data_IF_874158825341
#
_entry.id   IF_874158825341
#
_cell.length_a   1.000
_cell.length_b   1.000
_cell.length_c   1.000
_cell.angle_alpha   90.00
_cell.angle_beta   90.00
_cell.angle_gamma   90.00
#
_symmetry.space_group_name_H-M   'P 1'
#
loop_
_entity.id
_entity.type
_entity.pdbx_description
1 polymer ?
#
# COMPACT_ATOMS: atom_id res chain seq x y z
N UNK A 1 -16.75 17.64 13.15
CA UNK A 1 -16.66 16.55 12.16
C UNK A 1 -15.81 16.03 11.40
N UNK A 2 -14.95 15.14 11.54
CA UNK A 2 -13.82 14.38 10.92
C UNK A 2 -14.37 13.73 9.88
N UNK A 3 -14.76 14.28 9.10
CA UNK A 3 -14.62 13.09 7.35
C UNK A 3 -13.34 12.51 7.75
N UNK A 4 -13.23 10.95 7.63
CA UNK A 4 -12.17 9.93 7.56
C UNK A 4 -11.91 9.66 5.92
N UNK A 5 -10.48 10.65 5.89
CA UNK A 5 -10.76 10.28 4.17
C UNK A 5 -9.93 8.95 4.18
N UNK A 6 -10.59 7.91 2.89
CA UNK A 6 -10.15 6.90 2.60
C UNK A 6 -8.80 7.13 2.13
N UNK A 7 -7.80 5.85 2.53
CA UNK A 7 -6.82 5.30 2.55
C UNK A 7 -7.29 4.09 2.01
N UNK A 8 -6.93 3.66 1.27
CA UNK A 8 -7.49 1.66 0.55
C UNK A 8 -5.99 1.21 0.80
N UNK A 9 -5.78 0.41 1.70
CA UNK A 9 -5.13 -0.76 1.18
C UNK A 9 -5.62 -1.63 0.99
N UNK A 10 -4.85 -1.80 -0.48
CA UNK A 10 -4.81 -2.52 -1.57
C UNK A 10 -4.34 -3.61 -1.06
N UNK A 11 -4.82 -5.30 -1.10
CA UNK A 11 -3.67 -6.37 -1.13
C UNK A 11 -3.56 -6.63 -2.39
N UNK A 12 -2.04 -6.74 -2.65
CA UNK A 12 -1.34 -6.92 -4.10
C UNK A 12 -2.55 -8.09 -4.86
N UNK A 13 -2.59 -7.22 -6.02
CA UNK A 13 -3.30 -7.46 -7.20
C UNK A 13 -2.65 -9.03 -7.34
N UNK A 14 -3.50 -10.39 -7.10
CA UNK A 14 -2.97 -11.53 -7.47
C UNK A 14 -2.88 -11.44 -9.03
N UNK A 15 -1.61 -11.52 -9.43
CA UNK A 15 -1.31 -11.38 -10.81
C UNK A 15 -1.96 -12.94 -11.35
N UNK A 16 -2.48 -12.57 -12.50
CA UNK A 16 -3.23 -13.89 -13.18
C UNK A 16 -2.44 -13.59 -14.11
N UNK A 17 -1.78 -15.91 -14.55
CA UNK A 17 -1.32 -16.01 -15.27
C UNK A 17 0.15 -15.67 -15.42
N UNK A 18 0.59 -17.76 -15.60
CA UNK A 18 1.40 -17.94 -16.10
C UNK A 18 3.02 -17.46 -15.95
N UNK A 19 3.59 -17.82 -14.79
CA UNK A 19 5.41 -17.98 -14.52
C UNK A 19 5.39 -19.33 -13.72
N UNK A 20 6.14 -20.41 -14.26
CA UNK A 20 6.62 -21.29 -14.00
C UNK A 20 7.11 -21.47 -12.38
N UNK A 21 6.81 -22.34 -11.26
CA UNK A 21 7.10 -23.02 -10.25
C UNK A 21 8.77 -23.22 -10.07
N UNK A 22 9.60 -22.35 -9.59
CA UNK A 22 10.70 -22.76 -9.41
C UNK A 22 10.80 -22.46 -8.19
N UNK A 23 11.80 -23.12 -7.06
CA UNK A 23 11.55 -23.48 -5.85
C UNK A 23 12.45 -22.55 -4.96
N UNK A 24 11.85 -21.88 -4.00
CA UNK A 24 12.50 -21.30 -3.08
C UNK A 24 12.42 -19.91 -3.20
N UNK A 25 11.38 -19.03 -3.17
CA UNK A 25 12.13 -17.60 -2.66
C UNK A 25 10.42 -16.97 -2.21
N UNK A 26 10.50 -16.93 -1.07
CA UNK A 26 9.36 -16.47 -0.55
C UNK A 26 9.19 -14.64 -0.96
N UNK A 27 8.40 -14.64 -2.38
CA UNK A 27 8.40 -13.71 -3.07
C UNK A 27 7.50 -12.71 -2.13
N UNK A 28 8.19 -11.55 -1.61
CA UNK A 28 7.44 -10.62 -0.13
C UNK A 28 6.33 -9.63 -1.11
N UNK A 29 5.25 -9.87 -0.74
CA UNK A 29 3.79 -9.55 -1.01
C UNK A 29 4.01 -8.24 -0.71
N UNK A 30 4.51 -7.31 -1.58
CA UNK A 30 4.55 -5.94 -1.31
C UNK A 30 2.56 -5.58 -1.59
N UNK A 31 2.78 -5.22 0.01
CA UNK A 31 1.45 -4.02 -0.05
C UNK A 31 1.57 -2.86 -0.56
N UNK A 32 0.51 -2.62 -1.41
CA UNK A 32 -0.13 -1.43 -1.99
C UNK A 32 -0.93 -0.34 -1.02
N UNK A 33 -0.32 0.99 -1.24
CA UNK A 33 -0.84 1.95 -0.47
C UNK A 33 -1.19 3.13 -1.28
N UNK A 34 -2.58 3.32 -1.80
CA UNK A 34 -2.99 4.03 -2.75
C UNK A 34 -3.18 5.77 -1.64
N UNK A 35 -2.05 6.43 -1.99
CA UNK A 35 -2.26 7.77 -1.41
C UNK A 35 -3.13 8.75 -2.36
N UNK A 36 -4.02 9.80 -2.25
CA UNK A 36 -5.18 11.30 -2.65
C UNK A 36 -4.30 12.29 -1.79
N UNK A 37 -4.86 13.31 -2.40
CA UNK A 37 -4.05 14.75 -1.54
C UNK A 37 -5.31 14.86 -0.71
N UNK A 38 -6.46 13.99 -0.24
CA UNK A 38 -7.09 13.93 0.71
C UNK A 38 -7.65 12.96 1.61
N UNK A 39 -6.36 11.94 1.63
CA UNK A 39 -5.54 10.90 2.76
C UNK A 39 -5.67 11.84 3.68
N UNK A 40 -5.41 11.19 4.98
CA UNK A 40 -5.14 11.88 6.34
C UNK A 40 -3.68 11.19 6.53
N UNK A 41 -2.77 12.08 6.76
CA UNK A 41 -1.44 12.08 7.16
C UNK A 41 -1.29 10.77 8.03
N UNK A 42 -2.48 11.05 9.40
CA UNK A 42 -2.33 10.19 10.35
C UNK A 42 -2.76 8.54 9.92
N UNK A 43 -3.82 8.51 8.92
CA UNK A 43 -3.96 6.95 8.36
C UNK A 43 -3.53 7.01 7.34
N UNK A 44 -2.36 7.21 6.67
CA UNK A 44 -1.25 6.81 5.90
C UNK A 44 0.13 6.23 6.87
N UNK A 45 0.51 7.30 7.78
CA UNK A 45 1.31 6.50 8.51
C UNK A 45 1.09 5.59 9.52
N UNK A 46 -0.50 5.12 9.92
CA UNK A 46 -0.58 4.34 10.54
C UNK A 46 -0.93 2.59 9.77
N UNK A 47 -1.32 3.17 8.44
CA UNK A 47 -1.25 1.90 7.58
C UNK A 47 -0.30 1.01 7.32
N UNK A 48 1.06 2.42 7.17
CA UNK A 48 2.43 2.06 6.65
C UNK A 48 3.23 1.16 8.16
N UNK A 49 3.06 1.63 9.26
CA UNK A 49 3.13 1.20 10.21
C UNK A 49 2.54 -0.29 10.44
N UNK A 50 1.00 -0.57 9.80
CA UNK A 50 1.13 -1.82 10.40
C UNK A 50 1.75 -2.61 9.32
N UNK A 51 1.53 -2.35 8.16
CA UNK A 51 2.72 -3.04 6.96
C UNK A 51 3.92 -3.60 7.35
N UNK A 52 4.73 -2.57 7.85
CA UNK A 52 5.93 -2.63 8.17
C UNK A 52 6.27 -3.54 9.64
N UNK A 53 5.03 -3.44 10.49
CA UNK A 53 4.93 -4.62 11.59
C UNK A 53 4.77 -5.91 11.09
N UNK A 54 4.00 -6.09 10.19
CA UNK A 54 3.98 -7.70 9.51
C UNK A 54 4.98 -7.96 8.87
N UNK A 55 5.57 -6.95 8.37
CA UNK A 55 7.56 -7.11 7.53
C UNK A 55 7.04 -7.07 5.89
N UNK A 56 5.35 -6.68 6.14
CA UNK A 56 5.53 -6.47 4.59
C UNK A 56 6.35 -5.10 4.11
N UNK A 57 6.80 -5.31 2.64
CA UNK A 57 7.54 -4.37 1.97
C UNK A 57 5.65 -3.04 1.53
N UNK A 58 6.12 -1.65 1.83
CA UNK A 58 4.99 -0.99 1.58
C UNK A 58 5.52 -0.77 0.50
N UNK A 59 4.64 -0.19 -0.98
CA UNK A 59 4.76 0.38 -1.98
C UNK A 59 3.56 1.61 -2.05
N UNK A 60 4.21 2.72 -2.01
CA UNK A 60 3.08 3.57 -1.71
C UNK A 60 2.93 4.42 -3.65
N UNK A 61 1.62 4.45 -3.95
CA UNK A 61 1.02 5.11 -5.24
C UNK A 61 0.48 6.22 -4.28
N UNK A 62 1.01 7.32 -5.49
CA UNK A 62 -0.01 8.60 -5.69
C UNK A 62 0.59 9.38 -6.81
N UNK A 63 -0.58 9.97 -6.60
CA UNK A 63 -0.84 10.75 -8.50
C UNK A 63 -1.40 12.34 -7.88
N UNK A 64 -0.93 12.84 -8.55
CA UNK A 64 -1.09 14.69 -8.04
C UNK A 64 0.00 15.28 -6.96
N UNK A 65 0.75 16.59 -7.09
CA UNK A 65 1.29 17.39 -5.94
C UNK A 65 0.57 17.01 -4.52
N UNK A 66 -0.57 17.21 -4.73
CA UNK A 66 -1.24 17.64 -3.21
C UNK A 66 -1.39 15.88 -2.84
N UNK A 67 -0.61 14.98 -3.58
CA UNK A 67 -1.01 13.79 -2.73
C UNK A 67 0.34 13.36 -2.37
N UNK A 68 1.29 13.59 -3.43
CA UNK A 68 2.68 13.60 -2.96
C UNK A 68 2.67 14.19 -1.71
N UNK A 69 2.40 15.16 -1.66
CA UNK A 69 2.84 16.22 -0.32
C UNK A 69 2.16 15.52 1.06
N UNK A 70 1.86 14.37 0.95
CA UNK A 70 1.00 13.73 2.22
C UNK A 70 1.48 13.51 3.27
#
# INVERSE_FOLDING_TARGET
MKRTFNVSVFAPRRTRNSDVPTITEPKPAIGCLKVSSKSSPASVAGAIAGMIKDGATVEIQAVGAGAVNQ
#
